data_IF_524079544091
#
_entry.id   IF_524079544091
#
_cell.length_a   1.000
_cell.length_b   1.000
_cell.length_c   1.000
_cell.angle_alpha   90.00
_cell.angle_beta   90.00
_cell.angle_gamma   90.00
#
_symmetry.space_group_name_H-M   'P 1'
#
loop_
_entity.id
_entity.type
_entity.pdbx_description
1 polymer ?
#
# COMPACT_ATOMS: atom_id res chain seq x y z
N UNK A 1 -95.22 2.79 -10.44
CA UNK A 1 -95.54 1.71 -11.51
C UNK A 1 -94.35 1.49 -11.61
N UNK A 2 -93.77 0.39 -11.79
CA UNK A 2 -92.86 -0.76 -12.54
C UNK A 2 -92.00 0.06 -13.41
N UNK A 3 -90.34 -0.62 -12.96
CA UNK A 3 -90.11 -1.53 -13.41
C UNK A 3 -88.80 -2.13 -12.79
N UNK A 4 -88.56 -3.17 -12.50
CA UNK A 4 -87.11 -4.60 -12.09
C UNK A 4 -86.28 -4.25 -13.65
N UNK A 5 -84.99 -4.22 -13.70
CA UNK A 5 -84.94 -5.19 -14.04
C UNK A 5 -83.21 -5.50 -13.51
N UNK A 6 -82.88 -6.92 -13.30
CA UNK A 6 -81.44 -7.48 -12.97
C UNK A 6 -80.80 -7.20 -13.83
N UNK A 7 -79.28 -7.32 -13.90
CA UNK A 7 -78.43 -8.07 -14.31
C UNK A 7 -76.81 -8.31 -12.95
N UNK A 8 -76.85 -9.44 -13.37
CA UNK A 8 -75.93 -9.83 -12.72
C UNK A 8 -73.81 -9.58 -13.05
N UNK A 9 -73.21 -8.96 -12.91
CA UNK A 9 -71.72 -9.64 -13.36
C UNK A 9 -70.67 -9.28 -12.39
N UNK A 10 -69.67 -10.23 -11.60
CA UNK A 10 -68.75 -9.94 -11.20
C UNK A 10 -68.06 -8.86 -9.84
N UNK A 11 -68.04 -9.89 -8.66
CA UNK A 11 -67.33 -9.78 -7.73
C UNK A 11 -65.72 -10.17 -7.99
N UNK A 12 -64.81 -8.80 -7.88
CA UNK A 12 -63.49 -9.14 -8.33
C UNK A 12 -63.13 -8.01 -7.48
N UNK A 13 -63.44 -8.74 -5.54
CA UNK A 13 -62.25 -8.15 -4.55
C UNK A 13 -61.07 -8.55 -4.86
N UNK A 14 -60.36 -7.24 -5.20
CA UNK A 14 -59.30 -7.18 -5.20
C UNK A 14 -58.80 -7.03 -3.92
N UNK A 15 -58.57 -7.75 -2.91
CA UNK A 15 -58.12 -8.11 -1.81
C UNK A 15 -56.10 -7.47 -1.77
N UNK A 16 -56.13 -6.21 -1.62
CA UNK A 16 -54.84 -5.58 -1.10
C UNK A 16 -54.89 -5.74 0.20
N UNK A 17 -54.22 -7.01 0.75
CA UNK A 17 -53.75 -7.33 1.64
C UNK A 17 -52.36 -6.45 1.86
N UNK A 18 -52.50 -5.28 2.78
CA UNK A 18 -50.96 -4.15 3.32
C UNK A 18 -50.80 -5.56 4.15
N UNK A 19 -49.81 -5.87 4.10
CA UNK A 19 -49.13 -6.51 5.35
C UNK A 19 -48.52 -5.72 5.49
N UNK A 20 -48.38 -5.22 6.89
CA UNK A 20 -48.06 -4.87 7.98
C UNK A 20 -46.96 -5.27 8.11
N UNK A 21 -45.86 -5.52 7.98
CA UNK A 21 -44.46 -5.72 8.45
C UNK A 21 -44.35 -5.07 9.12
N UNK A 22 -44.00 -5.09 10.27
CA UNK A 22 -44.10 -3.85 11.05
C UNK A 22 -42.58 -4.69 11.34
N UNK A 23 -41.27 -4.55 10.53
CA UNK A 23 -40.00 -4.69 10.35
C UNK A 23 -39.44 -3.14 11.34
N UNK A 24 -39.38 -4.11 12.64
CA UNK A 24 -38.43 -3.21 13.70
C UNK A 24 -36.99 -4.05 12.89
N UNK A 25 -36.44 -3.15 11.95
CA UNK A 25 -35.16 -3.35 11.82
C UNK A 25 -34.24 -2.07 12.25
N UNK A 26 -33.77 -2.49 14.03
CA UNK A 26 -33.13 -1.73 14.26
C UNK A 26 -31.84 -1.65 13.43
N UNK A 27 -32.15 -1.12 12.87
CA UNK A 27 -30.53 -0.68 11.85
C UNK A 27 -29.54 0.08 12.67
N UNK A 28 -28.32 0.01 12.71
CA UNK A 28 -27.71 -0.60 13.49
C UNK A 28 -26.48 1.08 12.99
N UNK A 29 -26.67 1.47 11.81
CA UNK A 29 -26.25 2.57 11.56
C UNK A 29 -26.98 3.76 11.62
N UNK A 30 -28.46 3.82 11.73
CA UNK A 30 -29.32 4.30 12.40
C UNK A 30 -29.46 4.98 13.80
N UNK A 31 -28.78 4.08 14.83
CA UNK A 31 -28.51 3.88 16.13
C UNK A 31 -27.20 4.33 16.50
N UNK A 32 -25.95 4.63 15.58
CA UNK A 32 -24.87 5.17 15.51
C UNK A 32 -25.33 6.54 15.59
N UNK A 33 -25.87 6.88 14.40
CA UNK A 33 -26.55 8.81 14.27
C UNK A 33 -26.38 9.55 15.39
N UNK A 34 -27.26 9.24 16.14
CA UNK A 34 -28.23 9.56 17.76
C UNK A 34 -27.22 9.48 19.07
N UNK A 35 -26.20 9.14 18.62
CA UNK A 35 -25.03 9.09 19.89
C UNK A 35 -24.01 9.97 19.63
N UNK A 36 -23.84 10.87 20.75
CA UNK A 36 -22.76 11.51 20.78
C UNK A 36 -21.71 10.51 21.08
N UNK A 37 -20.84 10.75 20.11
CA UNK A 37 -19.51 10.13 20.73
C UNK A 37 -18.35 11.01 21.32
N UNK A 38 -18.20 10.81 22.73
CA UNK A 38 -17.28 11.16 22.90
C UNK A 38 -16.24 11.36 22.80
N UNK A 39 -15.40 12.15 21.90
CA UNK A 39 -14.04 11.76 20.68
C UNK A 39 -13.23 13.13 21.55
N UNK A 40 -11.51 12.04 22.05
CA UNK A 40 -11.01 12.58 22.13
C UNK A 40 -10.05 12.60 21.00
N UNK A 41 -9.22 14.09 21.18
CA UNK A 41 -8.72 14.37 20.18
C UNK A 41 -6.48 13.75 20.14
N UNK A 42 -6.89 13.09 19.87
CA UNK A 42 -5.00 12.29 20.12
C UNK A 42 -4.09 12.24 19.16
N UNK A 43 -3.37 12.86 19.48
CA UNK A 43 -1.84 13.17 18.16
C UNK A 43 -0.45 12.41 18.81
N UNK A 44 -0.34 11.37 17.50
CA UNK A 44 0.63 10.62 17.57
C UNK A 44 2.06 11.11 17.32
N UNK A 45 2.38 12.36 16.71
CA UNK A 45 3.54 12.60 16.76
C UNK A 45 4.77 12.87 17.97
N UNK A 46 4.45 12.72 18.60
CA UNK A 46 5.36 12.59 20.07
C UNK A 46 5.89 11.37 20.20
N UNK A 47 4.47 9.78 19.65
CA UNK A 47 5.37 8.51 19.80
C UNK A 47 6.65 8.46 18.54
N UNK A 48 6.26 9.25 17.42
CA UNK A 48 7.26 9.12 16.23
C UNK A 48 8.67 10.13 16.57
N UNK A 49 8.65 10.81 17.52
CA UNK A 49 9.79 11.52 17.66
C UNK A 49 11.32 11.28 17.48
N UNK A 50 11.71 9.96 17.52
CA UNK A 50 12.82 9.57 17.38
C UNK A 50 13.27 8.89 15.49
N UNK A 51 11.65 8.76 15.03
CA UNK A 51 11.83 8.29 13.62
C UNK A 51 12.42 9.07 12.72
N UNK A 52 13.52 8.90 11.54
CA UNK A 52 13.46 9.88 10.80
C UNK A 52 12.62 9.77 9.79
N UNK A 53 11.76 10.50 9.27
CA UNK A 53 10.51 10.33 8.91
C UNK A 53 10.72 11.61 7.31
N UNK A 54 10.47 11.02 6.15
CA UNK A 54 9.83 11.36 5.03
C UNK A 54 8.51 12.00 4.70
N UNK A 55 7.72 12.71 4.25
CA UNK A 55 6.54 13.13 3.96
C UNK A 55 6.02 12.73 2.72
N UNK A 56 4.99 11.64 2.66
CA UNK A 56 4.47 11.39 0.73
C UNK A 56 3.84 11.78 0.28
N UNK A 57 4.28 12.74 -0.62
CA UNK A 57 3.35 13.97 -1.47
C UNK A 57 2.62 13.15 -2.27
N UNK A 58 1.29 12.96 -1.99
CA UNK A 58 0.76 12.00 -2.85
C UNK A 58 -0.87 13.42 -2.90
N UNK A 59 -1.53 12.84 -3.80
CA UNK A 59 -2.75 14.14 -3.66
C UNK A 59 -3.87 13.26 -3.40
N UNK A 60 -4.50 13.77 -2.59
CA UNK A 60 -5.33 13.62 -1.47
C UNK A 60 -4.96 12.94 0.28
N UNK A 61 -3.73 12.97 0.30
CA UNK A 61 -3.16 12.38 1.73
C UNK A 61 -2.55 13.49 2.01
N UNK A 62 -2.71 13.68 3.37
CA UNK A 62 -2.07 14.58 4.17
C UNK A 62 -1.30 13.54 5.26
N UNK A 63 -0.02 14.22 6.31
CA UNK A 63 0.04 13.63 7.46
C UNK A 63 0.68 12.21 6.87
N UNK A 64 1.11 11.89 6.00
CA UNK A 64 1.45 10.37 5.38
C UNK A 64 2.64 10.41 5.58
N UNK A 65 3.47 9.51 6.19
CA UNK A 65 4.86 9.60 6.09
C UNK A 65 6.23 8.32 6.14
N UNK A 66 6.62 8.29 5.66
CA UNK A 66 7.62 6.81 5.26
C UNK A 66 9.14 7.00 6.06
N UNK A 67 9.74 5.78 6.54
CA UNK A 67 10.98 6.32 6.82
C UNK A 67 11.83 6.53 5.81
N UNK A 68 12.94 7.34 6.21
CA UNK A 68 13.74 8.05 5.80
C UNK A 68 14.86 6.41 4.89
N UNK A 69 15.30 6.23 3.56
CA UNK A 69 15.70 5.24 3.06
C UNK A 69 17.21 5.10 3.08
N UNK A 70 17.70 6.38 2.69
CA UNK A 70 19.35 6.77 2.20
C UNK A 70 20.09 6.72 4.15
N UNK A 71 19.73 6.99 4.65
CA UNK A 71 20.39 6.40 6.05
C UNK A 71 20.16 5.05 6.03
N UNK A 72 19.20 4.53 5.57
CA UNK A 72 19.22 2.86 6.14
C UNK A 72 20.25 2.03 4.88
N UNK A 73 20.84 2.81 3.99
CA UNK A 73 21.78 2.22 2.98
C UNK A 73 23.19 2.05 3.21
N UNK A 74 24.01 0.86 3.36
CA UNK A 74 24.86 1.11 4.20
C UNK A 74 26.18 1.66 3.59
N UNK A 75 26.35 2.05 2.22
CA UNK A 75 27.04 2.68 1.05
C UNK A 75 26.92 4.04 0.69
N UNK A 76 25.57 4.27 1.18
CA UNK A 76 25.50 6.10 0.79
C UNK A 76 26.10 7.10 1.45
N UNK A 77 26.75 7.81 0.72
CA UNK A 77 26.39 8.71 -0.73
C UNK A 77 27.10 7.47 -1.95
N UNK A 78 26.57 6.95 -3.23
CA UNK A 78 27.10 5.89 -4.05
C UNK A 78 28.66 6.86 -4.76
N UNK A 79 28.10 8.42 -4.86
CA UNK A 79 29.20 9.16 -5.37
C UNK A 79 30.78 9.25 -4.64
N UNK A 80 30.41 8.62 -3.62
CA UNK A 80 31.84 8.75 -2.44
C UNK A 80 32.86 7.54 -3.43
N UNK A 81 32.87 6.92 -4.37
CA UNK A 81 33.36 5.85 -4.73
C UNK A 81 33.05 6.16 -6.43
N UNK A 82 31.73 6.57 -6.69
CA UNK A 82 30.87 6.88 -8.21
C UNK A 82 32.07 8.16 -8.79
N UNK A 83 33.09 8.45 -8.41
CA UNK A 83 33.29 10.45 -8.87
C UNK A 83 33.82 9.88 -10.30
N UNK A 84 34.12 8.86 -11.26
CA UNK A 84 33.98 9.19 -12.66
C UNK A 84 33.17 8.12 -13.09
N UNK A 85 32.76 8.10 -14.54
CA UNK A 85 32.24 7.23 -15.29
C UNK A 85 32.23 5.90 -15.00
N UNK A 86 31.21 4.78 -14.90
CA UNK A 86 31.00 3.56 -15.08
C UNK A 86 31.91 2.55 -15.65
N UNK A 87 32.18 3.07 -16.87
CA UNK A 87 32.89 2.23 -17.96
C UNK A 87 34.41 2.84 -17.49
N UNK A 88 35.00 3.65 -16.98
CA UNK A 88 36.28 3.45 -16.37
C UNK A 88 36.87 3.06 -15.25
N UNK A 89 35.81 2.92 -14.18
CA UNK A 89 35.66 2.16 -13.12
C UNK A 89 36.30 0.69 -13.11
N UNK A 90 35.51 -0.01 -14.26
CA UNK A 90 35.62 -1.10 -14.43
C UNK A 90 36.92 -1.97 -14.83
N UNK A 91 37.53 -0.50 -15.48
CA UNK A 91 39.31 -0.92 -15.79
C UNK A 91 39.59 -0.97 -14.56
N UNK A 92 39.93 -0.50 -13.60
CA UNK A 92 40.48 -0.50 -12.23
C UNK A 92 40.51 -0.98 -11.38
N UNK A 93 39.57 -2.68 -11.26
CA UNK A 93 40.09 -3.65 -11.26
C UNK A 93 39.82 -3.77 -9.25
N UNK A 94 38.41 -2.85 -8.92
CA UNK A 94 37.55 -3.32 -8.17
C UNK A 94 36.14 -3.84 -8.48
N UNK A 95 35.91 -4.67 -8.56
CA UNK A 95 34.47 -5.59 -8.93
C UNK A 95 34.06 -5.91 -7.69
N UNK A 96 34.53 -5.58 -6.44
CA UNK A 96 33.28 -6.51 -5.39
C UNK A 96 32.61 -6.14 -4.57
N UNK A 97 32.21 -4.72 -4.71
CA UNK A 97 31.49 -4.01 -4.37
C UNK A 97 29.99 -4.26 -5.36
N UNK A 98 29.28 -4.53 -5.01
CA UNK A 98 28.28 -5.37 -5.82
C UNK A 98 27.62 -6.55 -6.32
N UNK A 99 29.22 -7.72 -6.31
CA UNK A 99 29.36 -8.73 -6.54
C UNK A 99 28.62 -9.63 -6.40
N UNK A 100 27.58 -9.28 -5.49
CA UNK A 100 26.71 -10.58 -4.78
C UNK A 100 25.36 -9.97 -4.52
N UNK A 101 25.09 -9.10 -5.80
CA UNK A 101 23.78 -9.02 -6.26
C UNK A 101 23.39 -8.95 -7.39
N UNK A 102 22.10 -9.91 -7.55
CA UNK A 102 21.49 -10.63 -8.18
C UNK A 102 20.25 -10.04 -9.02
N UNK A 103 19.75 -10.05 -10.02
CA UNK A 103 18.27 -9.14 -10.59
C UNK A 103 17.81 -10.51 -10.85
N UNK A 104 16.43 -10.49 -10.08
CA UNK A 104 15.59 -11.99 -10.29
C UNK A 104 14.08 -11.26 -9.88
N UNK A 105 14.29 -9.85 -10.64
CA UNK A 105 12.81 -9.10 -10.96
C UNK A 105 11.71 -9.45 -11.98
N UNK A 106 12.74 -9.28 -13.45
CA UNK A 106 12.21 -9.25 -15.02
C UNK A 106 13.45 -9.70 -15.19
N UNK A 107 13.01 -10.59 -16.93
CA UNK A 107 14.55 -10.24 -17.65
C UNK A 107 15.26 -9.19 -17.93
N UNK A 108 16.63 -9.57 -18.19
CA UNK A 108 17.51 -8.57 -18.29
C UNK A 108 17.11 -7.55 -20.01
N UNK A 109 16.61 -8.72 -20.41
CA UNK A 109 16.03 -8.04 -22.11
C UNK A 109 14.98 -6.60 -21.88
N UNK A 110 14.17 -6.95 -20.45
CA UNK A 110 13.64 -5.80 -20.36
C UNK A 110 13.73 -5.03 -19.12
N UNK A 111 14.02 -5.13 -18.22
CA UNK A 111 14.58 -4.58 -16.78
C UNK A 111 16.03 -4.54 -16.72
N UNK A 112 17.20 -3.69 -16.75
CA UNK A 112 18.24 -3.18 -16.27
C UNK A 112 18.94 -2.68 -15.32
N UNK A 113 19.80 -2.67 -14.48
CA UNK A 113 20.13 -1.74 -13.15
C UNK A 113 19.56 -0.57 -13.20
N UNK A 114 19.87 0.14 -14.62
CA UNK A 114 20.02 1.25 -14.74
C UNK A 114 18.56 2.11 -15.44
N UNK A 115 17.58 0.39 -15.75
CA UNK A 115 16.37 1.39 -15.35
C UNK A 115 15.65 1.76 -14.57
N UNK A 116 16.27 1.68 -13.38
CA UNK A 116 15.84 1.65 -12.15
C UNK A 116 17.44 2.80 -11.23
N UNK A 117 17.73 2.46 -11.38
CA UNK A 117 19.17 3.18 -10.84
C UNK A 117 19.46 4.19 -12.04
N UNK A 118 19.72 5.68 -11.32
CA UNK A 118 20.27 6.44 -12.51
C UNK A 118 21.97 6.32 -12.45
N UNK A 119 22.18 6.45 -14.49
CA UNK A 119 23.74 5.97 -14.25
C UNK A 119 24.45 7.40 -14.31
N UNK A 120 23.74 8.54 -14.64
CA UNK A 120 24.40 10.20 -14.42
C UNK A 120 24.38 10.08 -13.09
N UNK A 121 23.90 10.03 -12.16
CA UNK A 121 23.91 10.60 -10.91
C UNK A 121 23.78 9.33 -10.11
N UNK A 122 24.26 8.53 -9.40
CA UNK A 122 23.95 6.98 -8.51
C UNK A 122 23.43 7.75 -7.25
N UNK A 123 23.98 8.62 -6.52
CA UNK A 123 22.97 9.08 -5.58
C UNK A 123 21.36 9.18 -5.31
N UNK A 124 20.73 8.87 -7.08
CA UNK A 124 19.32 8.73 -7.28
C UNK A 124 18.83 7.70 -8.14
N UNK A 125 17.73 7.50 -8.11
CA UNK A 125 16.87 6.38 -8.90
C UNK A 125 16.72 7.28 -10.04
N UNK A 126 16.00 6.74 -11.19
CA UNK A 126 15.68 7.48 -12.37
C UNK A 126 14.63 6.74 -13.08
N UNK A 127 13.38 7.38 -12.97
CA UNK A 127 11.96 7.25 -13.58
C UNK A 127 12.46 6.41 -14.72
N UNK A 128 11.41 5.68 -15.83
CA UNK A 128 11.00 5.07 -16.88
C UNK A 128 11.13 6.21 -18.42
N UNK A 129 10.48 7.44 -17.69
CA UNK A 129 11.04 8.66 -18.75
C UNK A 129 11.97 9.62 -18.33
N UNK A 130 12.97 8.93 -17.53
CA UNK A 130 14.03 9.31 -17.38
C UNK A 130 14.23 10.62 -16.24
N UNK A 131 13.56 10.56 -15.35
CA UNK A 131 13.86 11.71 -14.18
C UNK A 131 14.07 11.15 -13.09
N UNK A 132 15.02 12.06 -12.42
CA UNK A 132 15.26 11.72 -11.21
C UNK A 132 14.36 11.52 -10.38
N UNK A 133 14.70 10.58 -9.31
CA UNK A 133 13.92 10.06 -7.72
C UNK A 133 14.61 9.81 -6.98
N UNK A 134 14.25 10.64 -5.79
CA UNK A 134 15.17 10.63 -4.49
C UNK A 134 15.31 9.00 -4.06
N UNK A 135 15.98 8.47 -3.51
CA UNK A 135 16.03 6.74 -2.54
C UNK A 135 14.57 7.13 -1.66
N UNK A 136 14.30 7.80 -1.18
CA UNK A 136 13.34 8.08 -0.42
C UNK A 136 12.00 8.28 -0.50
N UNK A 137 12.07 8.69 -1.95
CA UNK A 137 10.62 8.31 -2.77
C UNK A 137 10.47 6.97 -3.56
N UNK A 138 11.16 6.14 -3.51
CA UNK A 138 11.46 4.93 -4.39
C UNK A 138 10.02 4.27 -4.93
N UNK A 139 9.25 4.77 -3.94
CA UNK A 139 7.71 3.97 -3.69
C UNK A 139 6.73 4.66 -5.25
N UNK A 140 7.81 6.02 -5.70
CA UNK A 140 7.37 6.60 -6.89
C UNK A 140 7.70 5.59 -8.31
N UNK A 141 9.11 5.21 -8.34
CA UNK A 141 9.53 4.49 -9.05
C UNK A 141 8.77 3.15 -9.03
N UNK A 142 8.65 2.40 -8.11
CA UNK A 142 7.60 1.36 -8.27
C UNK A 142 6.39 1.37 -9.21
N UNK A 143 5.33 2.85 -8.37
CA UNK A 143 4.43 2.69 -8.91
C UNK A 143 3.86 2.69 -11.06
N UNK A 144 5.43 3.22 -11.53
CA UNK A 144 5.08 3.51 -12.61
C UNK A 144 4.90 1.65 -13.61
N UNK A 145 4.92 0.80 -12.65
CA UNK A 145 4.85 -0.69 -13.26
C UNK A 145 3.43 -1.46 -12.85
N UNK A 146 3.59 -0.83 -10.45
CA UNK A 146 3.17 -2.07 -10.02
C UNK A 146 2.12 -0.58 -9.69
N UNK A 147 1.22 -0.21 -9.90
CA UNK A 147 0.25 0.76 -9.99
C UNK A 147 -0.96 0.51 -9.13
N UNK A 148 -1.20 -1.01 -8.99
CA UNK A 148 -2.23 -1.48 -7.99
C UNK A 148 -2.03 -1.58 -6.88
N UNK A 149 -0.67 -2.59 -6.59
CA UNK A 149 -0.29 -2.55 -5.17
C UNK A 149 0.65 -0.93 -4.34
N UNK A 150 0.47 -0.37 -5.58
CA UNK A 150 0.80 1.46 -4.91
C UNK A 150 -0.73 1.64 -4.55
N UNK A 151 -1.64 1.73 -5.54
CA UNK A 151 -2.74 2.37 -4.88
C UNK A 151 -3.03 1.38 -3.52
N UNK A 152 -3.03 0.44 -3.39
CA UNK A 152 -3.63 -0.23 -2.15
C UNK A 152 -2.67 0.11 -0.98
N UNK A 153 -1.40 0.83 -1.11
CA UNK A 153 -0.61 1.18 -0.19
C UNK A 153 -0.57 2.22 0.29
N UNK A 154 -0.73 3.37 -0.85
CA UNK A 154 -1.45 4.59 -0.72
C UNK A 154 -2.73 4.97 -0.15
N UNK A 155 -3.59 3.78 -0.09
CA UNK A 155 -5.03 3.51 0.52
C UNK A 155 -4.56 3.06 2.21
N UNK A 156 -3.30 2.21 2.41
CA UNK A 156 -3.09 1.55 3.80
C UNK A 156 -4.02 -0.13 3.79
N UNK A 157 -4.62 -0.62 2.54
CA UNK A 157 -4.52 -2.11 2.23
C UNK A 157 -3.28 -2.88 2.22
N UNK A 158 -2.27 -1.89 1.89
CA UNK A 158 -0.68 -3.16 1.58
C UNK A 158 -0.12 -2.20 2.05
N UNK A 159 1.26 -2.94 2.52
CA UNK A 159 2.45 -2.20 3.39
C UNK A 159 2.19 -2.40 4.70
N UNK A 160 3.04 -2.16 5.53
CA UNK A 160 3.11 -2.55 6.84
C UNK A 160 2.91 -0.97 7.95
N UNK A 161 1.79 -0.58 8.29
CA UNK A 161 1.83 0.56 9.38
C UNK A 161 2.88 0.43 9.99
N UNK A 162 3.61 1.44 10.68
CA UNK A 162 4.42 1.40 11.60
C UNK A 162 3.96 2.18 12.65
N UNK A 163 3.38 3.30 12.27
CA UNK A 163 3.42 4.34 13.44
C UNK A 163 1.78 5.10 12.76
N UNK A 164 1.57 5.99 14.24
CA UNK A 164 0.14 6.67 14.25
C UNK A 164 -1.69 5.79 13.68
N UNK A 165 -1.80 5.04 14.01
CA UNK A 165 -3.01 4.68 14.45
C UNK A 165 -4.16 6.04 14.15
N UNK A 166 -3.66 7.45 14.81
CA UNK A 166 -4.58 8.39 14.80
C UNK A 166 -3.51 9.28 13.73
N UNK A 167 -3.32 10.38 12.88
CA UNK A 167 -2.45 11.25 12.10
C UNK A 167 -1.14 11.74 13.22
N UNK A 168 0.25 11.42 12.64
CA UNK A 168 0.28 11.35 11.00
C UNK A 168 0.54 9.87 11.12
N UNK A 169 0.10 9.37 10.11
CA UNK A 169 0.51 7.78 9.36
C UNK A 169 1.85 7.51 9.18
N UNK A 170 2.28 6.53 9.16
CA UNK A 170 3.56 6.14 8.77
C UNK A 170 3.49 4.60 8.60
N UNK A 171 4.51 4.11 7.53
CA UNK A 171 4.27 3.64 7.03
C UNK A 171 5.59 2.81 6.04
N UNK A 172 5.88 1.16 6.20
CA UNK A 172 7.09 0.64 5.58
C UNK A 172 6.28 0.97 3.68
N UNK A 173 7.55 1.71 3.06
CA UNK A 173 7.80 1.70 1.73
C UNK A 173 7.77 0.13 1.19
N UNK A 174 7.58 -0.11 -0.07
CA UNK A 174 7.85 -1.11 -1.22
C UNK A 174 9.53 -1.87 -0.20
N UNK A 175 10.02 -1.27 -0.50
CA UNK A 175 11.60 -1.60 -0.72
C UNK A 175 12.08 -1.96 0.88
N UNK A 176 10.90 -1.80 2.31
CA UNK A 176 11.88 -1.64 3.58
C UNK A 176 10.66 -3.36 4.07
N UNK A 177 10.05 -4.02 2.67
CA UNK A 177 9.28 -5.70 2.73
C UNK A 177 10.36 -6.26 1.95
N UNK A 178 9.99 -5.64 0.81
CA UNK A 178 10.84 -6.50 -0.51
C UNK A 178 12.11 -6.10 -0.96
N UNK A 179 12.66 -7.06 -1.55
CA UNK A 179 14.48 -6.73 -1.83
C UNK A 179 14.04 -6.02 -3.28
N UNK A 180 13.76 -5.03 -3.92
CA UNK A 180 13.90 -4.22 -5.35
C UNK A 180 14.90 -5.27 -6.15
N UNK A 181 15.58 -5.96 -5.96
CA UNK A 181 16.29 -7.15 -6.99
C UNK A 181 16.13 -8.38 -6.79
N UNK A 182 14.77 -8.82 -5.92
CA UNK A 182 14.13 -10.28 -6.02
C UNK A 182 12.86 -9.57 -4.74
N UNK A 183 11.79 -8.95 -5.95
CA UNK A 183 11.06 -8.00 -5.07
C UNK A 183 9.78 -9.35 -4.12
N UNK A 184 9.51 -10.66 -4.86
CA UNK A 184 8.56 -12.02 -4.44
C UNK A 184 8.96 -12.31 -3.52
N UNK A 185 8.08 -12.69 -2.66
CA UNK A 185 8.40 -13.63 -1.28
C UNK A 185 8.45 -14.83 -1.51
N UNK A 186 9.56 -15.52 -1.15
CA UNK A 186 9.94 -17.06 -1.51
C UNK A 186 8.14 -17.56 -0.42
N UNK A 187 7.87 -18.92 -0.91
CA UNK A 187 6.93 -19.53 -1.24
C UNK A 187 6.98 -20.10 0.30
N UNK A 188 6.65 -20.08 1.56
CA UNK A 188 6.58 -20.16 2.99
C UNK A 188 5.22 -21.43 3.22
N UNK A 189 5.37 -22.74 3.55
CA UNK A 189 4.83 -23.50 4.23
C UNK A 189 3.96 -22.30 5.42
N UNK A 190 2.65 -22.84 6.08
CA UNK A 190 2.06 -22.05 6.41
C UNK A 190 3.05 -22.83 8.40
N UNK A 191 3.32 -22.30 9.04
CA UNK A 191 3.81 -22.75 10.11
C UNK A 191 2.49 -23.54 11.01
N UNK A 192 2.48 -24.20 11.75
CA UNK A 192 1.93 -25.19 12.53
C UNK A 192 2.03 -23.66 13.68
N UNK A 193 0.50 -23.39 14.06
CA UNK A 193 0.23 -22.28 15.24
C UNK A 193 0.94 -23.08 16.71
N UNK A 194 1.47 -22.42 17.12
CA UNK A 194 2.92 -22.90 18.37
C UNK A 194 2.14 -23.68 19.28
N UNK A 195 0.70 -23.40 19.43
CA UNK A 195 -0.45 -24.34 20.23
C UNK A 195 -1.07 -25.70 19.60
N UNK A 196 -0.56 -26.25 18.22
CA UNK A 196 -1.01 -27.85 17.79
C UNK A 196 0.25 -28.12 17.40
N UNK A 197 0.94 -28.60 18.15
CA UNK A 197 1.82 -30.07 18.82
C UNK A 197 1.13 -31.23 18.21
N UNK A 198 1.03 -31.39 17.32
CA UNK A 198 0.44 -32.87 16.81
C UNK A 198 1.44 -34.47 17.70
N UNK A 199 0.56 -34.62 18.58
CA UNK A 199 1.49 -35.87 18.97
C UNK A 199 1.31 -36.78 18.02
N UNK A 200 2.61 -37.20 17.78
CA UNK A 200 3.19 -37.99 16.63
C UNK A 200 2.24 -39.59 17.35
N UNK A 201 1.88 -40.16 17.08
CA UNK A 201 1.26 -41.84 17.24
C UNK A 201 2.04 -42.31 16.40
#
# INVERSE_FOLDING_TARGET
MVKLSTLLLGCVLFITGACDVSDRHHDVYAKLQHSSVDSTSYNSYNLLQHDRLVSVEEEGYSDFFVHERKGSISNYKCSGCHEVELAELKTKGNDLTHADIRLFHSSLDVLSCFTCHNPDNLDELRSTSGKSIDFDQSYKLCSQCHSSQFSDWRGGSHGKRIGGWVAPRVSKTCVECHNPHSPGFESRMPTYPAHIQKKRS
#
